data_IF_035428751573
#
_entry.id   IF_035428751573
#
_cell.length_a   1.000
_cell.length_b   1.000
_cell.length_c   1.000
_cell.angle_alpha   90.00
_cell.angle_beta   90.00
_cell.angle_gamma   90.00
#
_symmetry.space_group_name_H-M   'P 1'
#
loop_
_entity.id
_entity.type
_entity.pdbx_description
1 polymer ?
#
# COMPACT_ATOMS: atom_id res chain seq x y z
N UNK A 1 11.90 -12.67 3.71
CA UNK A 1 11.12 -11.17 4.44
C UNK A 1 10.01 -10.48 4.16
N UNK A 2 9.61 -9.93 5.46
CA UNK A 2 7.92 -9.58 4.83
C UNK A 2 7.67 -8.19 5.70
N UNK A 3 7.12 -7.62 4.57
CA UNK A 3 6.87 -5.80 5.09
C UNK A 3 5.05 -5.90 5.84
N UNK A 4 5.39 -5.46 6.83
CA UNK A 4 3.97 -5.38 7.36
C UNK A 4 3.70 -4.01 7.81
N UNK A 5 2.33 -3.67 7.45
CA UNK A 5 1.80 -2.23 7.09
C UNK A 5 0.89 -2.08 7.56
N UNK A 6 0.58 -0.96 8.30
CA UNK A 6 -0.51 -0.54 9.04
C UNK A 6 -1.28 0.60 8.25
N UNK A 7 -2.44 0.35 7.66
CA UNK A 7 -2.99 1.65 6.94
C UNK A 7 -4.25 2.20 7.73
N UNK A 8 -4.40 3.23 7.55
CA UNK A 8 -5.05 4.17 8.96
C UNK A 8 -5.88 4.61 7.85
N UNK A 9 -7.29 5.03 7.99
CA UNK A 9 -8.34 5.77 7.39
C UNK A 9 -8.97 7.04 8.24
N UNK A 10 -7.86 8.19 8.10
CA UNK A 10 -8.58 9.27 9.40
C UNK A 10 -9.80 10.04 8.84
N UNK A 11 -10.43 9.88 7.56
CA UNK A 11 -11.11 10.42 6.87
C UNK A 11 -12.78 9.55 7.88
N UNK A 12 -13.97 10.51 7.62
CA UNK A 12 -15.14 10.57 8.29
C UNK A 12 -16.14 9.20 7.40
N UNK A 13 -15.35 8.62 6.30
CA UNK A 13 -16.17 7.32 5.70
C UNK A 13 -15.25 6.18 4.89
N UNK A 14 -15.70 5.01 4.93
CA UNK A 14 -14.54 4.10 4.51
C UNK A 14 -14.28 4.70 2.94
N UNK A 15 -12.71 3.81 2.31
CA UNK A 15 -12.37 4.12 1.62
C UNK A 15 -14.08 3.94 -0.30
N UNK A 16 -13.28 4.76 -0.34
CA UNK A 16 -14.66 5.20 -1.61
C UNK A 16 -13.86 3.92 -2.75
N UNK A 17 -14.29 3.01 -3.13
CA UNK A 17 -13.64 2.05 -3.91
C UNK A 17 -12.23 0.92 -3.02
N UNK A 18 -11.92 0.75 -4.39
CA UNK A 18 -10.55 -0.29 -3.87
C UNK A 18 -8.85 0.28 -3.42
N UNK A 19 -8.67 -0.20 -2.32
CA UNK A 19 -7.24 0.54 -2.23
C UNK A 19 -6.16 -0.34 -2.85
N UNK A 20 -5.36 -0.42 -3.64
CA UNK A 20 -3.94 -1.23 -4.00
C UNK A 20 -2.82 -0.64 -3.05
N UNK A 21 -1.90 -1.23 -2.28
CA UNK A 21 -0.53 -1.48 -1.68
C UNK A 21 0.16 -2.00 -2.21
N UNK A 22 1.39 -1.43 -2.85
CA UNK A 22 2.40 -1.71 -3.23
C UNK A 22 3.50 -1.33 -3.12
N UNK A 23 4.45 -2.67 -2.33
CA UNK A 23 6.01 -2.29 -2.34
C UNK A 23 7.09 -2.36 -3.77
N UNK A 24 7.73 -1.74 -4.21
CA UNK A 24 8.31 -0.98 -5.25
C UNK A 24 9.70 -0.89 -5.00
N UNK A 25 10.45 -1.65 -6.07
CA UNK A 25 12.03 -1.16 -5.85
C UNK A 25 12.31 -0.04 -6.45
N UNK A 26 13.43 0.77 -5.79
CA UNK A 26 13.85 1.88 -6.12
C UNK A 26 13.90 2.21 -7.87
N UNK A 27 14.59 1.39 -8.27
CA UNK A 27 14.64 0.96 -9.84
C UNK A 27 13.10 1.12 -10.35
N UNK A 28 12.35 1.03 -9.87
CA UNK A 28 10.70 0.08 -10.64
C UNK A 28 10.48 -0.54 -11.02
N UNK A 29 11.74 -1.76 -10.87
CA UNK A 29 11.96 -2.95 -11.94
C UNK A 29 10.75 -4.07 -11.58
N UNK A 30 10.92 -4.07 -9.88
CA UNK A 30 9.61 -4.91 -9.45
C UNK A 30 8.75 -4.45 -8.13
N UNK A 31 7.81 -4.80 -8.29
CA UNK A 31 6.59 -4.17 -7.81
C UNK A 31 5.61 -5.63 -7.36
N UNK A 32 5.62 -5.72 -5.69
CA UNK A 32 4.64 -6.35 -5.39
C UNK A 32 3.99 -5.92 -4.33
N UNK A 33 2.67 -6.57 -4.53
CA UNK A 33 1.31 -5.88 -3.61
C UNK A 33 -0.07 -6.63 -4.30
N UNK A 34 -1.22 -5.77 -3.18
CA UNK A 34 -2.33 -6.14 -3.84
C UNK A 34 -3.06 -5.77 -3.08
N UNK A 35 -4.16 -5.85 -3.19
CA UNK A 35 -5.76 -4.91 -3.24
C UNK A 35 -6.11 -5.16 -1.86
N UNK A 36 -6.95 -4.45 -0.66
CA UNK A 36 -7.32 -4.27 0.18
C UNK A 36 -9.07 -4.58 -0.24
N UNK A 37 -9.83 -5.02 0.47
CA UNK A 37 -11.20 -5.71 0.32
C UNK A 37 -12.11 -3.90 -0.07
N UNK A 38 -12.88 -4.21 -0.89
CA UNK A 38 -13.62 -2.66 -1.14
C UNK A 38 -13.99 -2.33 0.18
N UNK A 39 -14.44 -0.91 0.27
CA UNK A 39 -14.26 -0.05 1.30
C UNK A 39 -13.57 -0.01 2.63
N UNK A 40 -12.58 -0.58 2.28
CA UNK A 40 -11.42 -0.65 3.35
C UNK A 40 -10.08 0.38 2.76
N UNK A 41 -9.50 1.03 4.37
CA UNK A 41 -9.48 0.38 5.39
C UNK A 41 -11.21 1.50 6.06
N UNK A 42 -12.15 1.32 6.82
CA UNK A 42 -13.08 1.68 7.80
C UNK A 42 -12.73 2.97 8.35
N UNK A 43 -13.29 4.38 7.94
CA UNK A 43 -13.24 5.56 8.69
C UNK A 43 -12.87 4.88 10.31
N UNK A 44 -12.08 5.82 11.18
CA UNK A 44 -11.30 5.61 11.75
C UNK A 44 -10.75 4.05 12.50
N UNK A 45 -10.26 3.43 11.65
CA UNK A 45 -9.97 2.11 11.42
C UNK A 45 -8.09 1.62 10.93
N UNK A 46 -7.40 1.29 11.48
CA UNK A 46 -6.32 0.35 10.87
C UNK A 46 -6.87 -1.45 10.67
N UNK A 47 -6.41 -1.48 8.97
CA UNK A 47 -6.20 -2.33 8.42
C UNK A 47 -4.89 -2.39 8.47
N UNK A 48 -4.38 -3.76 8.52
CA UNK A 48 -3.13 -4.00 8.64
C UNK A 48 -2.99 -5.21 7.39
N UNK A 49 -1.91 -5.31 6.85
CA UNK A 49 -1.74 -5.73 6.08
C UNK A 49 -0.32 -6.70 5.53
N UNK A 50 0.16 -7.58 5.06
CA UNK A 50 1.15 -8.01 4.75
C UNK A 50 1.73 -8.49 3.35
N UNK A 51 3.17 -7.99 3.23
CA UNK A 51 3.60 -8.18 1.69
C UNK A 51 4.95 -8.85 1.97
N UNK A 52 4.62 -9.83 1.27
CA UNK A 52 6.10 -11.06 1.12
C UNK A 52 6.82 -10.27 0.18
N UNK A 53 8.18 -9.62 0.33
CA UNK A 53 9.22 -8.95 -0.14
C UNK A 53 9.87 -10.49 -1.13
N UNK A 54 10.38 -9.84 -2.09
CA UNK A 54 11.17 -11.00 -2.77
C UNK A 54 12.21 -10.97 -2.56
N UNK A 55 13.06 -11.84 -2.67
CA UNK A 55 14.26 -12.42 -2.29
C UNK A 55 15.53 -11.15 -3.07
N UNK A 56 16.22 -10.26 -2.19
CA UNK A 56 17.33 -9.06 -2.78
C UNK A 56 16.11 -7.65 -2.72
N UNK A 57 15.12 -7.65 -1.85
CA UNK A 57 14.66 -6.47 -0.91
C UNK A 57 15.10 -6.10 0.32
N UNK A 58 15.41 -7.27 0.67
CA UNK A 58 15.77 -7.03 2.27
C UNK A 58 16.71 -6.15 2.87
N UNK A 59 16.85 -5.26 3.77
CA UNK A 59 17.56 -4.14 3.89
C UNK A 59 17.96 -2.78 3.10
N UNK A 60 17.00 -3.14 1.98
CA UNK A 60 17.16 -1.57 1.15
C UNK A 60 15.64 -0.97 1.31
N UNK A 61 16.19 0.41 1.04
CA UNK A 61 14.86 1.33 0.26
C UNK A 61 14.26 0.70 -0.45
N UNK A 62 13.25 1.17 0.05
CA UNK A 62 11.54 0.60 -0.96
C UNK A 62 10.66 1.71 -0.93
N UNK A 63 10.10 2.41 -2.40
CA UNK A 63 9.08 2.94 -2.30
C UNK A 63 7.64 2.34 -2.25
N UNK A 64 6.70 2.74 -0.70
CA UNK A 64 5.67 2.29 -1.07
C UNK A 64 4.47 3.15 -1.85
N UNK A 65 3.51 2.04 -2.77
CA UNK A 65 2.94 3.11 -3.39
C UNK A 65 1.84 2.84 -2.84
N UNK A 66 0.54 3.45 -2.72
CA UNK A 66 -1.29 3.39 -2.88
C UNK A 66 -1.64 3.98 -3.72
N UNK A 67 -2.52 2.77 -4.31
CA UNK A 67 -3.67 3.28 -5.50
C UNK A 67 -5.12 2.90 -5.01
N UNK A 68 -5.91 4.15 -5.47
CA UNK A 68 -7.34 4.17 -4.90
C UNK A 68 -8.12 3.94 -6.37
N UNK A 69 -8.69 3.50 -6.48
CA UNK A 69 -9.56 2.70 -7.80
C UNK A 69 -10.95 3.03 -7.36
N UNK A 70 -12.01 4.16 -8.10
CA UNK A 70 -13.58 4.56 -7.59
C UNK A 70 -14.14 4.85 -8.65
N UNK A 71 -14.83 3.54 -9.09
CA UNK A 71 -15.45 3.80 -9.78
C UNK A 71 -14.86 3.89 -11.44
N UNK A 72 -14.25 3.16 -11.92
CA UNK A 72 -13.10 2.58 -12.91
C UNK A 72 -12.09 3.66 -12.99
N UNK A 73 -11.94 4.74 -12.04
CA UNK A 73 -10.73 5.98 -12.02
C UNK A 73 -9.70 5.35 -10.92
N UNK A 74 -8.38 5.00 -11.48
CA UNK A 74 -7.57 5.58 -10.47
C UNK A 74 -6.25 6.56 -10.05
N UNK A 75 -6.18 6.76 -9.19
CA UNK A 75 -5.19 7.25 -8.30
C UNK A 75 -4.34 6.95 -7.53
N UNK A 76 -2.94 7.93 -7.71
CA UNK A 76 -2.05 6.63 -7.10
C UNK A 76 -0.96 7.99 -6.30
N UNK A 77 -0.67 7.61 -5.06
CA UNK A 77 0.32 8.40 -4.43
C UNK A 77 1.70 7.55 -4.23
N UNK A 78 2.79 8.03 -4.46
CA UNK A 78 3.65 7.27 -4.18
C UNK A 78 5.08 8.06 -2.87
N UNK A 79 5.17 7.02 -1.89
CA UNK A 79 6.24 7.70 -1.25
C UNK A 79 7.45 6.87 -0.80
N UNK A 80 8.31 7.28 -0.93
CA UNK A 80 10.07 6.25 0.02
C UNK A 80 9.90 6.15 1.35
N UNK A 81 9.24 5.61 2.23
CA UNK A 81 9.72 5.64 3.56
C UNK A 81 10.73 4.92 3.56
N UNK A 82 11.19 6.11 4.98
CA UNK A 82 12.42 6.28 5.42
C UNK A 82 12.26 5.10 6.59
N UNK A 83 12.48 3.80 6.43
CA UNK A 83 12.77 2.80 7.62
C UNK A 83 14.35 3.35 8.45
N UNK A 84 14.10 3.98 9.76
CA UNK A 84 14.80 3.95 10.90
C UNK A 84 15.01 2.45 11.36
#
# INVERSE_FOLDING_TARGET
MELILGIANDGVAGVPGVLGIYAESLDGKVKVGGNLDAEEPRAGQIRQASLILPKGMDGQQIVLRAELEVKGVRAGSRRTPTVR
#
